data_IF_204441019859
#
_entry.id   IF_204441019859
#
_cell.length_a   1.000
_cell.length_b   1.000
_cell.length_c   1.000
_cell.angle_alpha   90.00
_cell.angle_beta   90.00
_cell.angle_gamma   90.00
#
_symmetry.space_group_name_H-M   'P 1'
#
loop_
_entity.id
_entity.type
_entity.pdbx_description
1 polymer ?
#
# COMPACT_ATOMS: atom_id res chain seq x y z
N UNK A 1 4.61 -17.73 -31.90
CA UNK A 1 3.23 -17.64 -31.26
C UNK A 1 2.90 -16.35 -30.53
N UNK A 2 1.56 -16.37 -30.83
CA UNK A 2 0.46 -15.03 -30.08
C UNK A 2 0.56 -15.05 -28.47
N UNK A 3 0.94 -13.86 -28.14
CA UNK A 3 -0.07 -13.64 -26.77
C UNK A 3 -0.46 -14.25 -25.68
N UNK A 4 0.17 -14.38 -24.69
CA UNK A 4 0.19 -14.47 -23.33
C UNK A 4 -0.31 -13.53 -22.34
N UNK A 5 -1.56 -13.26 -21.76
CA UNK A 5 -2.32 -12.34 -21.04
C UNK A 5 -0.95 -11.86 -19.85
N UNK A 6 -0.36 -10.78 -20.75
CA UNK A 6 0.81 -10.15 -19.41
C UNK A 6 -0.18 -9.10 -18.29
N UNK A 7 -1.00 -9.19 -18.60
CA UNK A 7 -1.96 -8.18 -17.77
C UNK A 7 -1.89 -8.79 -15.99
N UNK A 8 -1.76 -9.85 -15.81
CA UNK A 8 -1.59 -10.40 -14.31
C UNK A 8 -0.12 -9.77 -13.95
N UNK A 9 0.96 -10.01 -14.53
CA UNK A 9 2.59 -9.67 -13.73
C UNK A 9 2.77 -8.19 -14.56
N UNK A 10 2.66 -7.49 -13.86
CA UNK A 10 3.52 -6.39 -13.83
C UNK A 10 2.64 -4.99 -14.83
N UNK A 11 1.50 -4.95 -13.73
CA UNK A 11 0.55 -3.18 -14.53
C UNK A 11 1.27 -2.35 -14.48
N UNK A 12 1.19 -1.89 -15.92
CA UNK A 12 2.39 -0.22 -15.68
C UNK A 12 2.05 0.61 -14.36
N UNK A 13 1.01 0.36 -13.96
CA UNK A 13 0.84 1.51 -13.30
C UNK A 13 1.21 1.07 -11.83
N UNK A 14 1.64 0.00 -11.56
CA UNK A 14 2.73 -0.33 -10.28
C UNK A 14 3.82 -0.20 -10.25
N UNK A 15 4.19 0.47 -11.48
CA UNK A 15 5.81 0.46 -11.32
C UNK A 15 6.20 2.40 -11.04
N UNK A 16 7.44 1.99 -10.23
CA UNK A 16 8.07 3.74 -9.71
C UNK A 16 8.46 3.94 -10.92
N UNK A 17 7.89 4.76 -12.12
CA UNK A 17 8.56 5.72 -13.16
C UNK A 17 9.33 4.43 -13.94
N UNK A 18 10.50 5.17 -14.02
CA UNK A 18 11.42 4.31 -15.00
C UNK A 18 12.86 3.44 -14.14
N UNK A 19 12.38 3.28 -12.72
CA UNK A 19 13.25 2.53 -11.47
C UNK A 19 13.03 1.30 -12.14
N UNK A 20 11.97 0.65 -12.76
CA UNK A 20 11.44 -0.72 -12.76
C UNK A 20 11.15 -1.46 -11.70
N UNK A 21 11.02 -0.41 -10.61
CA UNK A 21 10.42 -1.17 -9.19
C UNK A 21 9.01 -1.34 -9.15
N UNK A 22 8.93 -2.16 -8.55
CA UNK A 22 7.00 -2.60 -8.17
C UNK A 22 6.55 -1.82 -6.83
N UNK A 23 5.45 -1.73 -7.18
CA UNK A 23 4.71 -0.87 -5.49
C UNK A 23 4.53 -2.27 -4.70
N UNK A 24 4.91 -3.53 -4.72
CA UNK A 24 4.82 -4.59 -4.10
C UNK A 24 6.17 -4.47 -3.64
N UNK A 25 7.09 -4.47 -4.06
CA UNK A 25 8.40 -4.43 -3.72
C UNK A 25 8.93 -3.46 -2.60
N UNK A 26 8.20 -2.15 -3.05
CA UNK A 26 8.29 -1.74 -1.98
C UNK A 26 7.69 -1.46 -0.34
N UNK A 27 6.36 -2.10 -0.92
CA UNK A 27 5.63 -2.32 0.39
C UNK A 27 6.23 -3.35 1.34
N UNK A 28 7.06 -4.08 0.60
CA UNK A 28 7.62 -5.35 1.07
C UNK A 28 8.82 -5.01 2.29
N UNK A 29 9.09 -4.04 1.56
CA UNK A 29 10.50 -3.95 2.19
C UNK A 29 10.30 -2.54 3.60
N UNK A 30 9.12 -2.00 3.27
CA UNK A 30 8.51 -1.07 4.21
C UNK A 30 7.99 -1.77 5.29
N UNK A 31 7.19 -2.74 4.54
CA UNK A 31 6.60 -3.25 6.00
C UNK A 31 7.12 -4.42 6.52
N UNK A 32 8.54 -4.69 6.15
CA UNK A 32 9.24 -5.77 6.36
C UNK A 32 9.83 -6.18 8.07
N UNK A 33 9.79 -4.95 8.86
CA UNK A 33 9.87 -4.81 10.51
C UNK A 33 8.47 -4.80 11.48
N UNK A 34 7.47 -5.20 10.78
CA UNK A 34 6.35 -4.64 11.20
C UNK A 34 5.90 -5.92 11.73
N UNK A 35 5.96 -6.12 12.74
CA UNK A 35 5.37 -7.62 13.39
C UNK A 35 3.85 -7.69 13.82
N UNK A 36 3.41 -6.75 13.77
CA UNK A 36 1.88 -6.41 13.80
C UNK A 36 1.20 -6.46 12.65
N UNK A 37 0.52 -7.57 12.10
CA UNK A 37 -0.39 -7.98 11.03
C UNK A 37 -1.33 -6.92 10.45
N UNK A 38 -1.71 -6.28 11.41
CA UNK A 38 -2.96 -5.13 11.21
C UNK A 38 -2.00 -4.19 10.77
N UNK A 39 -0.65 -3.54 11.64
CA UNK A 39 -0.15 -2.50 11.33
C UNK A 39 0.52 -2.10 9.93
N UNK A 40 1.08 -3.91 9.51
CA UNK A 40 1.19 -4.04 8.29
C UNK A 40 0.50 -4.26 7.05
N UNK A 41 -0.61 -4.35 7.40
CA UNK A 41 -1.72 -4.61 5.99
C UNK A 41 -2.44 -2.72 6.15
N UNK A 42 -2.02 -2.06 6.70
CA UNK A 42 -2.51 -0.30 6.90
C UNK A 42 -1.38 0.38 6.06
N UNK A 43 -0.31 0.01 6.54
CA UNK A 43 0.98 0.73 6.00
C UNK A 43 0.87 -0.21 4.49
N UNK A 44 1.11 -1.26 4.24
CA UNK A 44 1.00 -1.68 2.82
C UNK A 44 -0.28 -1.20 2.15
N UNK A 45 -1.52 -0.97 1.88
CA UNK A 45 -2.88 -0.37 1.71
C UNK A 45 -2.28 1.17 1.06
N UNK A 46 -1.60 1.78 2.38
CA UNK A 46 -1.52 3.32 2.67
C UNK A 46 -0.41 3.37 1.20
N UNK A 47 0.77 2.74 1.50
CA UNK A 47 1.84 2.62 0.39
C UNK A 47 1.07 2.80 -1.10
N UNK A 48 -0.19 1.56 -1.12
CA UNK A 48 -0.14 1.06 -2.48
C UNK A 48 -1.38 2.30 -2.77
N UNK A 49 -2.30 2.61 -2.77
CA UNK A 49 -3.26 4.11 -2.84
C UNK A 49 -2.68 5.45 -3.37
N UNK A 50 -1.58 5.69 -2.19
CA UNK A 50 -0.90 6.83 -2.72
C UNK A 50 -0.14 6.85 -3.95
N UNK A 51 0.89 5.70 -3.88
CA UNK A 51 1.48 5.12 -4.93
C UNK A 51 0.63 5.23 -6.65
N UNK A 52 -0.13 4.04 -6.73
CA UNK A 52 -1.15 4.50 -7.09
C UNK A 52 -2.18 5.50 -7.68
N UNK A 53 -2.60 6.55 -6.97
CA UNK A 53 -3.29 7.81 -7.49
C UNK A 53 -3.01 8.31 -8.01
N UNK A 54 -1.85 9.16 -8.59
CA UNK A 54 -1.90 9.61 -9.88
C UNK A 54 -1.95 9.21 -11.10
N UNK A 55 -1.61 7.64 -11.18
CA UNK A 55 -1.92 6.93 -12.38
C UNK A 55 -3.16 5.83 -12.78
N UNK A 56 -4.02 5.95 -11.87
CA UNK A 56 -5.38 5.18 -11.68
C UNK A 56 -6.47 6.24 -11.12
N UNK A 57 -6.47 6.32 -10.03
CA UNK A 57 -8.31 7.04 -9.51
C UNK A 57 -7.91 8.23 -9.06
N UNK A 58 -7.12 8.85 -9.06
CA UNK A 58 -6.16 10.40 -8.63
C UNK A 58 -7.01 10.29 -7.08
N UNK A 59 -8.07 11.62 -6.60
CA UNK A 59 -8.54 11.65 -5.37
C UNK A 59 -9.02 10.43 -4.70
N UNK A 60 -9.40 9.73 -5.04
CA UNK A 60 -10.21 8.50 -4.81
C UNK A 60 -9.26 7.31 -3.80
N UNK A 61 -7.99 7.33 -4.39
CA UNK A 61 -6.90 6.41 -3.73
C UNK A 61 -6.32 6.82 -2.62
N UNK A 62 -6.26 8.71 -2.57
CA UNK A 62 -6.36 9.40 -1.58
C UNK A 62 -6.82 9.15 -0.40
N UNK A 63 -8.14 9.17 -0.73
CA UNK A 63 -9.57 8.79 0.56
C UNK A 63 -9.32 7.75 0.63
N UNK A 64 -8.89 6.74 0.40
CA UNK A 64 -8.49 5.25 0.95
C UNK A 64 -7.32 5.38 1.18
N UNK A 65 -5.82 6.03 1.29
CA UNK A 65 -4.97 6.00 1.60
C UNK A 65 -5.40 6.66 3.05
N UNK A 66 -6.17 7.70 3.69
CA UNK A 66 -6.64 8.02 4.52
C UNK A 66 -7.64 7.19 5.58
N UNK A 67 -8.15 6.97 4.71
CA UNK A 67 -9.14 5.98 5.88
C UNK A 67 -8.04 4.60 6.15
N UNK A 68 -7.35 3.98 5.58
CA UNK A 68 -6.09 3.00 6.53
C UNK A 68 -5.62 3.64 7.13
N UNK A 69 -4.88 5.29 6.70
CA UNK A 69 -4.50 5.62 7.65
C UNK A 69 -4.89 6.12 9.46
N UNK A 70 -6.41 6.69 9.05
CA UNK A 70 -7.39 6.41 10.50
C UNK A 70 -7.10 5.18 11.38
N UNK A 71 -7.84 4.09 10.97
CA UNK A 71 -7.37 2.93 11.20
C UNK A 71 -6.15 2.52 11.64
N UNK A 72 -5.11 2.63 11.33
CA UNK A 72 -3.82 2.07 11.87
C UNK A 72 -3.70 3.16 13.29
N UNK A 73 -4.13 4.88 13.02
CA UNK A 73 -3.85 5.74 14.36
C UNK A 73 -4.82 4.83 15.21
N UNK A 74 -6.19 4.70 15.42
CA UNK A 74 -7.16 4.47 15.84
C UNK A 74 -6.33 3.17 16.77
N UNK A 75 -5.96 2.17 16.04
CA UNK A 75 -5.24 0.69 16.60
C UNK A 75 -3.99 1.26 17.41
N UNK A 76 -3.21 2.24 16.89
CA UNK A 76 -2.55 2.18 17.67
C UNK A 76 -2.57 3.05 19.09
N UNK A 77 -3.57 3.83 19.05
CA UNK A 77 -4.24 4.67 20.06
C UNK A 77 -4.48 3.59 21.66
N UNK A 78 -5.51 2.59 20.85
CA UNK A 78 -5.82 1.95 21.67
C UNK A 78 -4.70 0.91 22.43
N UNK A 79 -4.16 -0.01 21.81
CA UNK A 79 -2.90 -0.41 22.25
C UNK A 79 -1.81 0.04 23.51
N UNK A 80 -1.96 1.50 22.90
CA UNK A 80 -1.31 2.53 24.22
C UNK A 80 -2.20 2.99 25.62
N UNK A 81 -3.36 3.03 25.09
CA UNK A 81 -4.63 3.75 25.95
C UNK A 81 -5.26 1.99 26.69
N UNK A 82 -4.65 0.60 26.30
CA UNK A 82 -4.65 -0.19 27.18
C UNK A 82 -3.62 -0.97 28.27
N UNK A 83 -2.50 0.48 28.22
CA UNK A 83 -2.02 0.43 29.59
C UNK A 83 -2.07 1.48 30.68
N UNK A 84 -3.15 1.63 30.89
CA UNK A 84 -3.85 2.59 32.27
C UNK A 84 -4.66 1.68 33.13
#
# INVERSE_FOLDING_TARGET
>A
MENENNAVKNPKHYQLGNLGIEVIDVIREVTRELKDGFQGKCVGDILKYVMRAHKKNGIQDYEKAQEYLTYLIKYMKREQGGLE
#
